data_IF_735749682243
#
_entry.id   IF_735749682243
#
_cell.length_a   1.000
_cell.length_b   1.000
_cell.length_c   1.000
_cell.angle_alpha   90.00
_cell.angle_beta   90.00
_cell.angle_gamma   90.00
#
_symmetry.space_group_name_H-M   'P 1'
#
loop_
_entity.id
_entity.type
_entity.pdbx_description
1 polymer ?
#
# COMPACT_ATOMS: atom_id res chain seq x y z
N UNK A 1 43.70 -0.34 4.76
CA UNK A 1 42.61 -1.08 4.45
C UNK A 1 41.74 -1.18 5.17
N UNK A 2 41.27 -0.62 6.59
CA UNK A 2 40.57 -0.09 7.11
C UNK A 2 39.17 0.81 6.78
N UNK A 3 39.63 1.99 6.57
CA UNK A 3 39.70 2.87 6.51
C UNK A 3 38.15 3.31 5.19
N UNK A 4 38.90 2.07 4.28
CA UNK A 4 38.00 2.10 3.02
C UNK A 4 36.65 1.88 3.14
N UNK A 5 36.92 0.75 3.91
CA UNK A 5 35.39 -0.35 4.44
C UNK A 5 34.52 0.39 5.09
N UNK A 6 35.12 1.06 6.00
CA UNK A 6 34.20 2.27 6.79
C UNK A 6 33.55 3.15 5.95
N UNK A 7 34.50 3.90 4.90
CA UNK A 7 33.98 4.96 3.92
C UNK A 7 32.75 3.95 3.11
N UNK A 8 32.59 2.79 2.78
CA UNK A 8 31.57 2.36 1.92
C UNK A 8 30.64 1.39 2.59
N UNK A 9 30.81 1.58 3.84
CA UNK A 9 29.63 1.40 5.12
C UNK A 9 28.84 2.31 5.51
N UNK A 10 29.31 3.26 5.22
CA UNK A 10 28.31 4.46 5.54
C UNK A 10 27.66 5.18 4.45
N UNK A 11 28.66 4.92 3.13
CA UNK A 11 27.56 5.36 1.98
C UNK A 11 26.20 4.69 1.65
N UNK A 12 26.64 3.03 1.64
CA UNK A 12 25.50 1.97 1.43
C UNK A 12 24.56 2.01 2.55
N UNK A 13 24.99 2.39 4.32
CA UNK A 13 23.60 3.05 5.15
C UNK A 13 22.86 4.54 4.97
N UNK A 14 23.54 5.30 3.80
CA UNK A 14 23.07 6.56 3.45
C UNK A 14 21.78 6.51 2.19
N UNK A 15 22.14 5.56 1.10
CA UNK A 15 21.20 5.23 -0.27
C UNK A 15 20.43 4.48 0.41
N UNK A 16 20.59 3.11 0.98
CA UNK A 16 19.17 2.28 1.33
C UNK A 16 17.79 3.23 1.92
N UNK A 17 17.80 4.49 2.76
CA UNK A 17 16.61 4.61 2.90
C UNK A 17 15.64 5.26 1.93
N UNK A 18 16.44 5.50 0.80
CA UNK A 18 15.91 6.75 -0.27
C UNK A 18 15.22 5.20 -1.17
N UNK A 19 15.83 4.16 -1.77
CA UNK A 19 14.59 2.95 -2.01
C UNK A 19 13.41 2.52 -0.98
N UNK A 20 13.49 3.03 0.34
CA UNK A 20 12.22 2.60 0.81
C UNK A 20 11.10 3.59 0.29
N UNK A 21 11.91 4.82 0.37
CA UNK A 21 10.85 6.19 0.54
C UNK A 21 9.98 5.90 -1.03
N UNK A 22 10.83 5.81 -2.41
CA UNK A 22 9.81 5.70 -3.46
C UNK A 22 9.33 4.80 -3.97
N UNK A 23 9.47 3.28 -2.83
CA UNK A 23 8.29 2.64 -3.24
C UNK A 23 7.16 2.13 -2.54
N UNK A 24 7.05 3.73 -1.24
CA UNK A 24 6.21 3.58 -0.56
C UNK A 24 5.00 4.89 -0.61
N UNK A 25 5.22 5.44 -2.12
CA UNK A 25 4.35 6.17 -2.39
C UNK A 25 2.81 5.99 -1.73
N UNK A 26 2.06 6.99 -0.64
CA UNK A 26 0.71 6.46 -0.42
C UNK A 26 -0.07 5.64 -1.89
N UNK A 27 -0.45 4.79 -1.55
CA UNK A 27 -1.65 3.86 -2.47
C UNK A 27 -2.59 4.90 -2.66
N UNK A 28 -2.77 5.19 -3.85
CA UNK A 28 -3.79 6.40 -4.29
C UNK A 28 -5.47 6.50 -3.29
N UNK A 29 -5.58 5.22 -2.74
CA UNK A 29 -6.31 5.47 -1.28
C UNK A 29 -6.33 6.00 -0.40
N UNK A 30 -4.91 6.02 0.35
CA UNK A 30 -4.57 6.74 1.57
C UNK A 30 -4.84 8.25 1.78
N UNK A 31 -5.32 9.09 0.87
CA UNK A 31 -5.61 10.06 0.69
C UNK A 31 -7.32 10.43 0.92
N UNK A 32 -8.14 8.75 0.07
CA UNK A 32 -9.39 8.24 0.57
C UNK A 32 -9.65 7.47 1.73
N UNK A 33 -8.95 7.16 2.63
CA UNK A 33 -9.13 6.65 3.64
C UNK A 33 -9.39 7.66 4.88
N UNK A 34 -9.48 8.61 4.60
CA UNK A 34 -9.76 9.64 5.33
C UNK A 34 -11.67 9.98 5.11
N UNK A 35 -12.14 9.78 4.21
CA UNK A 35 -13.18 10.36 3.59
C UNK A 35 -14.25 9.11 3.76
N UNK A 36 -15.51 9.84 4.01
CA UNK A 36 -16.70 9.25 4.17
C UNK A 36 -16.98 7.98 3.40
N UNK A 37 -16.94 6.68 3.12
CA UNK A 37 -16.96 5.76 2.32
C UNK A 37 -18.05 6.02 1.56
N UNK A 38 -18.28 5.78 0.51
CA UNK A 38 -19.02 6.36 -0.94
C UNK A 38 -18.66 6.06 -2.08
N UNK A 39 -18.91 5.49 -2.82
CA UNK A 39 -20.30 4.72 -3.02
C UNK A 39 -20.54 3.34 -2.13
N UNK A 40 -21.49 2.71 -1.68
CA UNK A 40 -21.78 1.11 -1.24
C UNK A 40 -20.92 0.23 -2.59
N UNK A 41 -19.84 -0.69 -1.99
CA UNK A 41 -19.40 -1.62 -3.41
C UNK A 41 -18.43 -0.78 -3.33
N UNK A 42 -17.62 0.62 -3.65
CA UNK A 42 -16.70 0.85 -3.55
C UNK A 42 -15.21 0.30 -3.45
N UNK A 43 -14.02 -0.08 -4.40
CA UNK A 43 -13.18 -0.74 -3.99
C UNK A 43 -12.00 0.02 -4.61
N UNK A 44 -10.74 0.29 -2.91
CA UNK A 44 -9.94 0.72 -3.17
C UNK A 44 -8.46 0.03 -2.70
N UNK A 45 -7.07 0.61 -2.70
CA UNK A 45 -6.33 -0.04 -2.36
C UNK A 45 -5.66 0.66 -0.69
N UNK A 46 -6.33 0.52 0.28
CA UNK A 46 -5.81 0.98 1.39
C UNK A 46 -4.62 0.29 1.83
N UNK A 47 -4.48 0.78 3.34
CA UNK A 47 -3.35 0.50 4.03
C UNK A 47 -3.55 -0.47 5.26
N UNK A 48 -3.24 -1.52 5.43
CA UNK A 48 -2.27 -2.94 4.07
C UNK A 48 -2.51 -3.01 3.01
N UNK A 49 -3.94 -3.13 2.61
CA UNK A 49 -4.36 -3.73 1.91
C UNK A 49 -5.52 -3.13 1.08
N UNK A 50 -6.52 -4.12 0.03
CA UNK A 50 -7.64 -3.92 -0.44
C UNK A 50 -8.43 -4.06 0.33
N UNK A 51 -9.47 -2.79 0.39
CA UNK A 51 -10.86 -2.62 1.01
C UNK A 51 -11.82 -2.11 -0.18
N UNK A 52 -12.93 -2.44 0.64
CA UNK A 52 -14.42 -2.20 -0.17
C UNK A 52 -15.36 -1.12 0.67
N UNK A 53 -16.15 -0.18 0.20
CA UNK A 53 -17.23 0.41 1.24
C UNK A 53 -18.28 -0.76 1.60
N UNK A 54 -19.03 -1.15 2.63
CA UNK A 54 -19.85 -2.06 2.99
C UNK A 54 -20.97 -1.15 4.17
N UNK A 55 -22.25 -1.61 3.43
CA UNK A 55 -23.18 -1.65 5.02
C UNK A 55 -23.24 -2.45 6.50
N UNK A 56 -22.73 -1.73 7.29
CA UNK A 56 -22.73 -2.47 8.31
C UNK A 56 -24.49 -2.70 9.14
N UNK A 57 -24.89 -3.82 9.73
CA UNK A 57 -25.72 -3.80 10.44
C UNK A 57 -26.60 -2.40 11.21
N UNK A 58 -25.42 -1.76 11.54
CA UNK A 58 -25.71 0.07 12.31
C UNK A 58 -26.47 0.47 10.83
N UNK A 59 -26.70 -0.04 9.29
CA UNK A 59 -26.89 1.00 8.47
C UNK A 59 -25.92 1.80 7.69
N UNK A 60 -24.70 2.12 8.61
CA UNK A 60 -23.66 2.91 8.23
C UNK A 60 -22.85 2.34 7.26
N UNK A 61 -22.43 2.94 6.17
CA UNK A 61 -21.33 2.82 5.26
C UNK A 61 -20.10 2.67 5.91
N UNK A 62 -18.85 2.23 5.64
CA UNK A 62 -17.63 1.75 6.26
C UNK A 62 -16.76 1.15 5.54
N UNK A 63 -15.63 1.56 5.29
CA UNK A 63 -14.65 0.41 4.42
C UNK A 63 -14.04 -0.50 5.13
N UNK A 64 -14.47 -1.58 4.55
CA UNK A 64 -14.10 -3.13 4.95
C UNK A 64 -12.15 -3.92 4.39
N UNK A 65 -11.62 -4.24 5.03
CA UNK A 65 -11.12 -5.29 4.44
C UNK A 65 -11.27 -6.67 3.59
N UNK A 66 -11.13 -6.44 2.28
CA UNK A 66 -11.01 -7.00 1.47
C UNK A 66 -9.98 -8.59 1.17
N UNK A 67 -10.45 -9.48 2.01
CA UNK A 67 -9.40 -11.02 2.42
C UNK A 67 -9.04 -11.19 1.00
N UNK A 68 -7.38 -11.85 1.79
CA UNK A 68 -6.90 -12.37 0.41
C UNK A 68 -7.59 -12.96 -0.17
N UNK A 69 -7.91 -14.66 0.56
CA UNK A 69 -9.02 -15.40 -0.52
C UNK A 69 -10.05 -14.89 -1.30
N UNK A 70 -10.72 -13.97 -1.20
CA UNK A 70 -11.70 -13.44 -2.27
C UNK A 70 -11.10 -12.41 -2.99
N UNK A 71 -10.01 -12.34 -3.50
CA UNK A 71 -9.22 -11.50 -4.42
C UNK A 71 -9.48 -12.51 -5.20
N UNK A 72 -10.19 -11.84 -6.28
CA UNK A 72 -9.84 -12.42 -8.03
C UNK A 72 -8.70 -11.15 -8.62
N UNK A 73 -7.59 -11.34 -8.29
CA UNK A 73 -6.46 -10.46 -9.35
C UNK A 73 -6.07 -11.01 -10.24
N UNK A 74 -6.29 -10.05 -12.04
CA UNK A 74 -5.86 -10.66 -12.73
C UNK A 74 -4.15 -10.22 -12.98
N UNK A 75 -3.24 -10.85 -13.03
CA UNK A 75 -1.62 -10.97 -13.44
C UNK A 75 -1.47 -11.06 -14.82
N UNK A 76 -0.59 -9.37 -14.62
CA UNK A 76 -0.19 -8.82 -15.76
C UNK A 76 1.50 -9.10 -15.40
N UNK A 77 1.16 -10.25 -16.79
CA UNK A 77 2.91 -10.19 -16.78
C UNK A 77 3.50 -9.72 -18.02
N UNK A 78 4.51 -8.95 -17.45
CA UNK A 78 5.24 -8.29 -18.30
C UNK A 78 6.02 -9.17 -19.54
N UNK A 79 5.63 -9.13 -20.82
CA UNK A 79 6.06 -10.13 -21.82
C UNK A 79 7.11 -9.54 -22.29
N UNK A 80 8.50 -10.38 -22.14
CA UNK A 80 9.95 -9.19 -22.31
C UNK A 80 10.03 -9.44 -24.01
#
# INVERSE_FOLDING_TARGET
>A
MRARRFVAAAVMAAVAPIGIAVGSGPAHADSDLGKQCSPEGAKVWGKPGPIYCERQADGQLQWVSIPVSALCVAFCVNQP
#
